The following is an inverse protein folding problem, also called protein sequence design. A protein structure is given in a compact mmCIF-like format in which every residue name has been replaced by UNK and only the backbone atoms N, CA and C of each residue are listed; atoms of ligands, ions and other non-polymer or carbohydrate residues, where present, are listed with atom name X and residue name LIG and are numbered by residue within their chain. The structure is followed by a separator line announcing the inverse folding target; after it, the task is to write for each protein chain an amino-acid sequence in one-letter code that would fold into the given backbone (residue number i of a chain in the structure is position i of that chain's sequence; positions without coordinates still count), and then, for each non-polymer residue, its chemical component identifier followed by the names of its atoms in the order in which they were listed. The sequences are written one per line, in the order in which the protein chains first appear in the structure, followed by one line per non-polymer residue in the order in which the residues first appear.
data_IF_512255798333
#
_entry.id   IF_512255798333
#
_cell.length_a   1.000
_cell.length_b   1.000
_cell.length_c   1.000
_cell.angle_alpha   90.00
_cell.angle_beta   90.00
_cell.angle_gamma   90.00
#
_symmetry.space_group_name_H-M   'P 1'
#
loop_
_entity.id
_entity.type
_entity.pdbx_description
1 polymer ?
2 non-polymer ?
3 non-polymer ?
4 water ?
#
# COMPACT_ATOMS: atom_id res chain seq x y z
N UNK A 1 9.72 20.11 -15.18
CA UNK A 1 9.48 20.93 -16.37
C UNK A 1 8.41 22.01 -16.12
N UNK A 2 8.39 23.03 -16.96
CA UNK A 2 7.38 24.05 -16.75
C UNK A 2 6.62 24.01 -18.05
N UNK A 3 5.29 23.91 -17.98
CA UNK A 3 4.48 23.82 -19.19
C UNK A 3 2.98 23.99 -18.97
N UNK A 4 2.21 23.36 -19.88
CA UNK A 4 0.74 23.38 -19.86
C UNK A 4 0.20 22.00 -19.52
N UNK A 5 -0.76 21.96 -18.61
CA UNK A 5 -1.42 20.74 -18.15
C UNK A 5 -2.17 20.08 -19.29
N UNK A 6 -1.86 18.79 -19.57
CA UNK A 6 -2.51 18.03 -20.63
C UNK A 6 -3.07 16.73 -20.12
N UNK A 7 -3.98 16.15 -20.89
CA UNK A 7 -4.52 14.87 -20.51
C UNK A 7 -4.24 13.87 -21.64
N UNK A 8 -3.38 12.87 -21.45
CA UNK A 8 -3.08 11.86 -22.48
C UNK A 8 -3.81 10.55 -22.24
N UNK A 9 -3.40 9.49 -22.95
CA UNK A 9 -3.98 8.15 -22.84
C UNK A 9 -2.89 7.11 -23.02
N UNK A 10 -3.01 5.94 -22.41
CA UNK A 10 -2.02 4.89 -22.53
C UNK A 10 -2.57 3.56 -22.05
N UNK A 11 -1.79 2.52 -22.23
CA UNK A 11 -2.19 1.19 -21.79
C UNK A 11 -1.27 0.75 -20.63
N UNK A 12 -1.83 0.19 -19.54
CA UNK A 12 -1.06 -0.25 -18.40
C UNK A 12 -0.52 -1.66 -18.56
N UNK A 13 0.14 -2.18 -17.51
CA UNK A 13 0.71 -3.52 -17.51
C UNK A 13 -0.29 -4.64 -17.89
N UNK A 14 -1.51 -4.61 -17.36
CA UNK A 14 -2.53 -5.60 -17.60
C UNK A 14 -3.27 -5.35 -18.93
N UNK A 15 -2.84 -4.34 -19.69
CA UNK A 15 -3.41 -4.02 -21.01
C UNK A 15 -4.64 -3.10 -21.06
N UNK A 16 -5.09 -2.52 -19.94
CA UNK A 16 -6.26 -1.65 -19.84
C UNK A 16 -5.89 -0.23 -20.24
N UNK A 17 -6.85 0.50 -20.79
CA UNK A 17 -6.58 1.86 -21.20
C UNK A 17 -6.79 2.75 -20.01
N UNK A 18 -5.85 3.69 -19.84
CA UNK A 18 -5.86 4.65 -18.75
C UNK A 18 -5.66 6.10 -19.18
N UNK A 19 -6.27 6.99 -18.37
CA UNK A 19 -6.16 8.43 -18.51
C UNK A 19 -4.97 8.97 -17.73
N UNK A 20 -4.07 9.71 -18.42
CA UNK A 20 -2.84 10.28 -17.88
C UNK A 20 -2.72 11.80 -17.83
N UNK A 21 -2.18 12.31 -16.71
CA UNK A 21 -1.98 13.74 -16.53
C UNK A 21 -0.51 13.99 -16.86
N UNK A 22 -0.27 14.73 -17.92
CA UNK A 22 1.06 15.02 -18.41
C UNK A 22 1.31 16.51 -18.55
N UNK A 23 2.49 16.90 -19.02
CA UNK A 23 2.73 18.32 -19.16
C UNK A 23 3.36 18.58 -20.49
N UNK A 24 2.84 19.55 -21.24
CA UNK A 24 3.35 19.90 -22.56
C UNK A 24 4.34 21.03 -22.36
N UNK A 25 5.57 20.80 -22.80
CA UNK A 25 6.64 21.76 -22.67
C UNK A 25 7.53 21.62 -23.88
N UNK A 26 7.55 22.66 -24.68
CA UNK A 26 8.35 22.65 -25.91
C UNK A 26 7.67 21.76 -26.92
N UNK A 27 8.35 20.72 -27.36
CA UNK A 27 7.66 19.89 -28.33
C UNK A 27 7.19 18.59 -27.74
N UNK A 28 7.53 18.35 -26.48
CA UNK A 28 7.12 17.08 -25.90
C UNK A 28 6.23 17.17 -24.70
N UNK A 29 5.70 16.00 -24.39
CA UNK A 29 4.84 15.85 -23.26
C UNK A 29 5.68 15.07 -22.27
N UNK A 30 5.57 15.45 -21.01
CA UNK A 30 6.26 14.78 -19.91
C UNK A 30 5.30 14.14 -18.92
N UNK A 31 5.69 12.99 -18.37
CA UNK A 31 4.85 12.36 -17.38
C UNK A 31 5.05 13.19 -16.11
N UNK A 32 4.37 14.31 -16.06
CA UNK A 32 4.46 15.19 -14.92
C UNK A 32 3.02 15.60 -14.69
N UNK A 33 2.50 15.34 -13.51
CA UNK A 33 1.13 15.65 -13.12
C UNK A 33 1.10 16.83 -12.13
N UNK A 34 0.65 17.98 -12.62
CA UNK A 34 0.55 19.21 -11.83
C UNK A 34 -0.80 19.42 -11.18
N UNK A 35 -1.73 18.51 -11.43
CA UNK A 35 -3.10 18.63 -10.94
C UNK A 35 -3.40 18.49 -9.45
N UNK A 36 -2.59 17.75 -8.71
CA UNK A 36 -2.86 17.49 -7.31
C UNK A 36 -2.09 18.42 -6.39
N UNK A 37 -2.27 18.31 -5.06
CA UNK A 37 -1.57 19.19 -4.11
C UNK A 37 -0.06 18.94 -4.13
N UNK A 38 0.29 17.75 -4.60
CA UNK A 38 1.66 17.32 -4.71
C UNK A 38 1.99 17.00 -6.18
N UNK A 39 3.18 17.36 -6.65
CA UNK A 39 3.52 17.08 -8.03
C UNK A 39 3.94 15.63 -8.13
N UNK A 40 3.56 14.93 -9.20
CA UNK A 40 3.88 13.54 -9.39
C UNK A 40 4.77 13.48 -10.60
N UNK A 41 5.98 12.88 -10.48
CA UNK A 41 6.92 12.74 -11.60
C UNK A 41 7.25 11.27 -11.91
N UNK A 42 7.36 10.89 -13.19
CA UNK A 42 7.69 9.51 -13.50
C UNK A 42 8.91 9.49 -14.37
N UNK A 43 9.88 8.65 -13.94
CA UNK A 43 11.16 8.47 -14.61
C UNK A 43 11.44 7.07 -15.18
N UNK A 44 12.35 7.12 -16.18
CA UNK A 44 12.91 6.02 -16.99
C UNK A 44 14.40 5.79 -16.67
N UNK A 45 14.73 4.60 -16.17
CA UNK A 45 16.13 4.30 -15.81
C UNK A 45 16.78 3.52 -16.94
N UNK A 46 15.96 3.22 -17.96
CA UNK A 46 16.42 2.52 -19.13
C UNK A 46 17.16 1.21 -18.84
N UNK A 47 16.68 0.41 -17.88
CA UNK A 47 17.23 -0.88 -17.52
C UNK A 47 18.64 -0.85 -16.98
N UNK A 48 18.90 0.21 -16.25
CA UNK A 48 20.18 0.38 -15.65
C UNK A 48 19.99 0.47 -14.17
N UNK A 49 21.10 0.25 -13.48
CA UNK A 49 21.09 0.35 -12.05
C UNK A 49 21.57 1.76 -11.64
N UNK A 50 20.75 2.74 -12.00
CA UNK A 50 20.97 4.13 -11.66
C UNK A 50 19.67 4.79 -11.21
N UNK A 51 19.80 5.84 -10.42
CA UNK A 51 18.61 6.57 -10.00
C UNK A 51 18.85 8.07 -10.23
N UNK A 52 17.82 8.85 -10.60
CA UNK A 52 16.43 8.44 -10.78
C UNK A 52 16.11 8.08 -12.21
N UNK A 53 17.05 8.42 -13.07
CA UNK A 53 16.94 8.24 -14.50
C UNK A 53 16.50 9.54 -15.15
N UNK A 54 15.92 9.42 -16.32
CA UNK A 54 15.49 10.56 -17.09
C UNK A 54 13.99 10.80 -17.01
N UNK A 55 13.57 12.03 -16.80
CA UNK A 55 12.15 12.29 -16.73
C UNK A 55 11.55 11.83 -18.07
N UNK A 56 10.39 11.16 -18.01
CA UNK A 56 9.72 10.60 -19.17
C UNK A 56 9.06 11.61 -20.11
N UNK A 57 9.49 11.52 -21.36
CA UNK A 57 9.07 12.34 -22.46
C UNK A 57 8.57 11.51 -23.63
N UNK A 58 7.43 11.98 -24.12
CA UNK A 58 6.70 11.41 -25.24
C UNK A 58 6.43 12.41 -26.35
N UNK A 59 6.46 11.95 -27.59
CA UNK A 59 6.18 12.84 -28.74
C UNK A 59 4.74 13.19 -29.09
N UNK A 60 3.78 12.32 -28.85
CA UNK A 60 2.39 12.57 -29.23
C UNK A 60 1.36 12.52 -28.11
N UNK A 61 1.74 12.25 -26.84
CA UNK A 61 0.78 12.21 -25.74
C UNK A 61 -0.02 10.91 -25.67
N UNK A 62 0.52 9.90 -26.36
CA UNK A 62 -0.03 8.56 -26.47
C UNK A 62 1.05 7.58 -25.99
N UNK A 63 0.72 6.84 -24.92
CA UNK A 63 1.58 5.87 -24.26
C UNK A 63 1.10 4.43 -24.45
N UNK A 64 1.07 4.05 -25.73
CA UNK A 64 0.55 2.75 -26.11
C UNK A 64 1.62 1.69 -26.44
N UNK A 65 2.90 2.01 -26.44
CA UNK A 65 3.94 1.00 -26.71
C UNK A 65 4.11 0.04 -25.53
N UNK A 66 4.65 -1.17 -25.83
CA UNK A 66 4.91 -2.17 -24.82
C UNK A 66 5.86 -1.55 -23.81
N UNK A 67 6.81 -0.77 -24.28
CA UNK A 67 7.71 -0.17 -23.33
C UNK A 67 7.05 0.87 -22.42
N UNK A 68 5.88 1.34 -22.83
CA UNK A 68 5.21 2.37 -22.07
C UNK A 68 4.51 1.93 -20.83
N UNK A 69 3.93 0.72 -20.89
CA UNK A 69 3.11 0.10 -19.86
C UNK A 69 3.47 0.30 -18.37
N UNK A 70 4.71 0.00 -17.95
CA UNK A 70 5.10 0.16 -16.57
C UNK A 70 5.00 1.62 -16.14
N UNK A 71 5.42 2.55 -17.01
CA UNK A 71 5.37 3.98 -16.71
C UNK A 71 3.94 4.53 -16.55
N UNK A 72 3.04 4.05 -17.41
CA UNK A 72 1.63 4.41 -17.37
C UNK A 72 0.99 4.05 -16.02
N UNK A 73 1.30 2.86 -15.53
CA UNK A 73 0.74 2.38 -14.27
C UNK A 73 1.34 3.10 -13.04
N UNK A 74 2.65 3.25 -13.07
CA UNK A 74 3.38 3.92 -11.99
C UNK A 74 2.82 5.31 -11.76
N UNK A 75 2.63 6.00 -12.88
CA UNK A 75 2.10 7.36 -12.97
C UNK A 75 0.67 7.49 -12.41
N UNK A 76 -0.25 6.72 -13.00
CA UNK A 76 -1.66 6.62 -12.61
C UNK A 76 -1.95 6.28 -11.13
N UNK A 77 -1.38 5.16 -10.68
CA UNK A 77 -1.53 4.61 -9.33
C UNK A 77 -0.94 5.48 -8.23
N UNK A 78 0.12 6.22 -8.52
CA UNK A 78 0.58 7.15 -7.47
C UNK A 78 -0.41 8.34 -7.30
N UNK A 79 -0.99 8.81 -8.41
CA UNK A 79 -1.97 9.88 -8.30
C UNK A 79 -3.18 9.28 -7.54
N UNK A 80 -3.54 8.00 -7.78
CA UNK A 80 -4.68 7.39 -7.09
C UNK A 80 -4.46 7.24 -5.60
N UNK A 81 -3.21 7.02 -5.25
CA UNK A 81 -2.88 6.87 -3.84
C UNK A 81 -2.98 8.20 -3.11
N UNK A 82 -2.50 9.26 -3.78
CA UNK A 82 -2.57 10.61 -3.20
C UNK A 82 -4.03 10.93 -2.89
N UNK A 83 -4.85 10.60 -3.88
CA UNK A 83 -6.27 10.81 -3.86
C UNK A 83 -6.96 10.21 -2.66
N UNK A 84 -6.67 8.93 -2.43
CA UNK A 84 -7.22 8.15 -1.33
C UNK A 84 -6.96 8.88 -0.03
N UNK A 85 -5.68 9.29 0.20
CA UNK A 85 -5.31 9.98 1.42
C UNK A 85 -5.92 11.38 1.58
N UNK A 86 -5.99 12.10 0.45
CA UNK A 86 -6.54 13.44 0.41
C UNK A 86 -8.05 13.51 0.72
N UNK A 87 -8.80 12.64 0.06
CA UNK A 87 -10.25 12.56 0.21
C UNK A 87 -10.74 11.98 1.52
N UNK A 88 -10.06 10.93 1.99
CA UNK A 88 -10.46 10.24 3.18
C UNK A 88 -10.15 10.93 4.48
N UNK A 89 -8.93 11.49 4.55
CA UNK A 89 -8.43 12.06 5.78
C UNK A 89 -7.91 13.49 5.67
N UNK A 90 -7.98 14.00 4.43
CA UNK A 90 -7.49 15.36 4.23
C UNK A 90 -5.98 15.47 4.46
N UNK A 91 -5.28 14.44 3.97
CA UNK A 91 -3.83 14.36 4.06
C UNK A 91 -3.20 14.81 2.74
N UNK A 92 -2.27 15.75 2.85
CA UNK A 92 -1.59 16.28 1.66
C UNK A 92 -0.22 15.65 1.42
N UNK A 93 -0.26 14.51 0.72
CA UNK A 93 0.95 13.76 0.44
C UNK A 93 1.48 12.99 1.68
N UNK A 94 2.59 12.28 1.44
CA UNK A 94 3.25 11.43 2.43
C UNK A 94 3.59 12.11 3.75
N UNK A 95 3.91 13.41 3.66
CA UNK A 95 4.25 14.16 4.85
C UNK A 95 3.22 15.18 5.32
N UNK A 96 2.03 15.16 4.72
CA UNK A 96 1.00 16.14 5.13
C UNK A 96 1.37 17.57 4.74
N UNK A 97 2.36 17.73 3.85
CA UNK A 97 2.84 18.99 3.42
C UNK A 97 3.08 19.02 1.93
N UNK A 98 2.45 18.16 1.15
CA UNK A 98 2.70 18.25 -0.28
C UNK A 98 4.05 17.83 -0.88
N UNK A 99 4.75 16.89 -0.22
CA UNK A 99 5.99 16.42 -0.79
C UNK A 99 5.63 15.76 -2.10
N UNK A 100 6.48 15.94 -3.10
CA UNK A 100 6.29 15.36 -4.41
C UNK A 100 6.51 13.86 -4.43
N UNK A 101 5.81 13.18 -5.34
CA UNK A 101 5.88 11.72 -5.51
C UNK A 101 6.70 11.42 -6.73
N UNK A 102 7.81 10.72 -6.56
CA UNK A 102 8.63 10.38 -7.69
C UNK A 102 8.73 8.86 -7.84
N UNK A 103 8.68 8.35 -9.06
CA UNK A 103 8.78 6.92 -9.30
C UNK A 103 9.72 6.67 -10.47
N UNK A 104 10.61 5.67 -10.38
CA UNK A 104 11.48 5.28 -11.48
C UNK A 104 11.08 3.89 -12.04
N UNK A 105 10.80 3.78 -13.35
CA UNK A 105 10.44 2.47 -13.82
C UNK A 105 11.56 1.99 -14.75
N UNK A 106 11.59 0.69 -15.09
CA UNK A 106 12.60 0.05 -15.94
C UNK A 106 13.93 0.10 -15.23
N UNK A 107 13.85 -0.13 -13.92
CA UNK A 107 15.02 -0.13 -13.06
C UNK A 107 15.70 -1.50 -13.13
N UNK A 108 16.96 -1.51 -13.54
CA UNK A 108 17.66 -2.76 -13.64
C UNK A 108 17.14 -3.72 -14.72
N UNK A 109 17.63 -4.96 -14.62
CA UNK A 109 17.35 -6.02 -15.56
C UNK A 109 16.62 -7.19 -14.92
N UNK A 110 15.37 -7.44 -15.39
CA UNK A 110 14.51 -8.51 -14.88
C UNK A 110 14.41 -8.54 -13.35
N UNK A 111 14.43 -7.37 -12.74
CA UNK A 111 14.39 -7.20 -11.30
C UNK A 111 13.03 -7.43 -10.68
N UNK A 112 12.99 -8.43 -9.82
CA UNK A 112 11.77 -8.82 -9.18
C UNK A 112 11.49 -8.02 -7.90
N UNK A 113 11.54 -6.69 -7.99
CA UNK A 113 11.26 -5.90 -6.80
C UNK A 113 10.68 -4.52 -7.12
N UNK A 114 10.09 -3.92 -6.08
CA UNK A 114 9.53 -2.58 -6.05
C UNK A 114 9.41 -2.19 -4.58
N UNK A 115 9.93 -1.02 -4.24
CA UNK A 115 9.94 -0.53 -2.87
C UNK A 115 10.01 1.00 -2.82
N UNK A 116 9.61 1.52 -1.69
CA UNK A 116 9.78 2.94 -1.47
C UNK A 116 11.20 2.95 -0.89
N UNK A 117 12.13 3.75 -1.41
CA UNK A 117 13.52 3.73 -0.95
C UNK A 117 13.88 4.73 0.15
N UNK A 118 12.84 5.36 0.68
CA UNK A 118 12.97 6.42 1.66
C UNK A 118 12.86 7.74 0.93
N UNK A 119 12.98 7.75 -0.38
CA UNK A 119 12.88 8.99 -1.12
C UNK A 119 11.97 9.00 -2.35
N UNK A 120 11.83 7.84 -2.99
CA UNK A 120 11.03 7.68 -4.19
C UNK A 120 10.61 6.24 -4.33
N UNK A 121 9.76 5.99 -5.33
CA UNK A 121 9.31 4.67 -5.66
C UNK A 121 10.22 4.13 -6.77
N UNK A 122 10.59 2.87 -6.56
CA UNK A 122 11.46 2.12 -7.44
C UNK A 122 10.74 0.86 -7.94
N UNK A 123 10.73 0.71 -9.28
CA UNK A 123 10.07 -0.41 -9.92
C UNK A 123 10.89 -1.21 -10.91
N UNK A 124 11.01 -2.50 -10.70
CA UNK A 124 11.71 -3.29 -11.69
C UNK A 124 10.71 -3.87 -12.68
N UNK A 125 11.14 -4.57 -13.72
CA UNK A 125 10.14 -5.11 -14.65
C UNK A 125 9.73 -6.56 -14.43
N UNK A 126 10.33 -7.21 -13.44
CA UNK A 126 10.05 -8.62 -13.20
C UNK A 126 10.70 -9.56 -14.26
N UNK A 127 10.74 -10.87 -14.00
CA UNK A 127 11.32 -11.87 -14.90
C UNK A 127 10.29 -12.52 -15.83
N UNK A 128 9.08 -11.99 -15.71
CA UNK A 128 7.97 -12.42 -16.51
C UNK A 128 7.44 -13.79 -16.16
N UNK A 129 8.00 -14.41 -15.13
CA UNK A 129 7.63 -15.72 -14.65
C UNK A 129 7.12 -15.70 -13.18
N UNK A 130 7.94 -15.13 -12.31
CA UNK A 130 7.57 -15.01 -10.91
C UNK A 130 6.76 -13.73 -10.68
N UNK A 131 7.09 -12.69 -11.47
CA UNK A 131 6.39 -11.42 -11.42
C UNK A 131 6.32 -10.79 -12.78
N UNK A 132 5.39 -9.86 -12.90
CA UNK A 132 5.33 -9.09 -14.10
C UNK A 132 5.71 -7.73 -13.63
N UNK A 133 5.70 -6.75 -14.54
CA UNK A 133 6.05 -5.37 -14.20
C UNK A 133 5.34 -5.00 -12.90
N UNK A 134 6.17 -4.72 -11.91
CA UNK A 134 5.80 -4.42 -10.55
C UNK A 134 4.86 -3.24 -10.30
N UNK A 135 4.81 -2.26 -11.21
CA UNK A 135 3.88 -1.12 -11.15
C UNK A 135 2.42 -1.45 -11.49
N UNK A 136 2.08 -2.67 -11.87
CA UNK A 136 0.71 -2.99 -12.24
C UNK A 136 -0.16 -3.43 -11.09
N UNK A 137 0.36 -3.40 -9.88
CA UNK A 137 -0.48 -3.82 -8.79
C UNK A 137 -0.68 -2.70 -7.81
N UNK A 138 -1.92 -2.22 -7.76
CA UNK A 138 -2.28 -1.11 -6.90
C UNK A 138 -2.06 -1.35 -5.41
N UNK A 139 -2.40 -2.53 -4.89
CA UNK A 139 -2.23 -2.74 -3.47
C UNK A 139 -0.74 -2.72 -3.06
N UNK A 140 0.16 -3.10 -3.96
CA UNK A 140 1.58 -3.12 -3.60
C UNK A 140 2.12 -1.70 -3.53
N UNK A 141 1.59 -0.86 -4.42
CA UNK A 141 1.94 0.55 -4.47
C UNK A 141 1.41 1.27 -3.22
N UNK A 142 0.13 1.04 -2.91
CA UNK A 142 -0.50 1.62 -1.74
C UNK A 142 0.23 1.15 -0.49
N UNK A 143 0.68 -0.09 -0.52
CA UNK A 143 1.42 -0.62 0.58
C UNK A 143 2.76 0.12 0.83
N UNK A 144 3.55 0.33 -0.21
CA UNK A 144 4.86 0.99 -0.13
C UNK A 144 4.76 2.49 0.15
N UNK A 145 3.72 3.10 -0.43
CA UNK A 145 3.53 4.50 -0.22
C UNK A 145 3.09 4.70 1.22
N UNK A 146 2.38 3.72 1.77
CA UNK A 146 1.95 3.85 3.17
C UNK A 146 3.17 3.79 4.11
N UNK A 147 4.25 3.15 3.64
CA UNK A 147 5.49 3.05 4.43
C UNK A 147 6.05 4.46 4.59
N UNK A 148 5.92 5.28 3.53
CA UNK A 148 6.31 6.69 3.51
C UNK A 148 5.55 7.53 4.52
N UNK A 149 4.27 7.23 4.72
CA UNK A 149 3.41 7.86 5.71
C UNK A 149 3.78 7.40 7.15
N UNK A 150 4.09 6.11 7.41
CA UNK A 150 4.47 5.71 8.75
C UNK A 150 5.75 6.41 9.23
N UNK A 151 6.67 6.56 8.28
CA UNK A 151 7.95 7.20 8.49
C UNK A 151 7.76 8.65 8.88
N UNK A 152 6.64 9.22 8.43
CA UNK A 152 6.30 10.61 8.68
C UNK A 152 5.34 10.77 9.86
N UNK A 153 5.12 9.68 10.58
CA UNK A 153 4.24 9.69 11.73
C UNK A 153 4.74 8.92 12.94
N UNK A 154 4.32 7.64 13.01
CA UNK A 154 4.68 6.77 14.13
C UNK A 154 6.15 6.40 14.09
N UNK A 155 6.61 6.23 12.87
CA UNK A 155 7.96 5.84 12.60
C UNK A 155 8.30 4.49 13.21
N UNK A 156 7.41 3.50 13.09
CA UNK A 156 7.61 2.16 13.64
C UNK A 156 8.94 1.53 13.29
N UNK A 157 9.62 1.06 14.32
CA UNK A 157 10.90 0.47 14.06
C UNK A 157 10.73 -0.88 13.37
N UNK A 158 11.53 -1.12 12.30
CA UNK A 158 11.48 -2.35 11.51
C UNK A 158 12.03 -3.63 12.16
N UNK A 159 11.61 -3.92 13.39
CA UNK A 159 12.11 -5.13 14.01
C UNK A 159 11.05 -5.66 14.98
N UNK A 160 11.02 -6.96 15.18
CA UNK A 160 10.03 -7.51 16.11
C UNK A 160 8.57 -7.15 15.91
N UNK A 161 7.83 -6.96 17.02
CA UNK A 161 6.40 -6.69 16.88
C UNK A 161 6.08 -5.37 16.21
N UNK A 162 6.86 -4.33 16.52
CA UNK A 162 6.61 -3.01 15.91
C UNK A 162 6.85 -2.99 14.41
N UNK A 163 7.75 -3.87 13.93
CA UNK A 163 8.09 -4.03 12.52
C UNK A 163 6.97 -4.77 11.76
N UNK A 164 6.41 -5.80 12.41
CA UNK A 164 5.28 -6.57 11.90
C UNK A 164 4.03 -5.68 11.82
N UNK A 165 3.81 -4.85 12.86
CA UNK A 165 2.73 -3.90 12.91
C UNK A 165 2.89 -2.96 11.71
N UNK A 166 4.13 -2.51 11.41
CA UNK A 166 4.47 -1.62 10.29
C UNK A 166 3.97 -2.22 8.97
N UNK A 167 4.40 -3.48 8.78
CA UNK A 167 4.05 -4.30 7.64
C UNK A 167 2.53 -4.48 7.51
N UNK A 168 1.84 -4.79 8.63
CA UNK A 168 0.39 -4.98 8.71
C UNK A 168 -0.32 -3.71 8.26
N UNK A 169 0.07 -2.58 8.85
CA UNK A 169 -0.48 -1.27 8.53
C UNK A 169 -0.47 -1.01 7.03
N UNK A 170 0.68 -1.25 6.42
CA UNK A 170 0.89 -1.10 4.99
C UNK A 170 0.00 -2.01 4.12
N UNK A 171 -0.37 -3.18 4.68
CA UNK A 171 -1.24 -4.11 3.93
C UNK A 171 -2.71 -3.68 4.03
N UNK A 172 -3.07 -3.28 5.24
CA UNK A 172 -4.38 -2.76 5.50
C UNK A 172 -4.64 -1.61 4.52
N UNK A 173 -3.75 -0.65 4.46
CA UNK A 173 -3.94 0.49 3.59
C UNK A 173 -3.86 0.22 2.11
N UNK A 174 -2.96 -0.66 1.69
CA UNK A 174 -2.86 -0.96 0.27
C UNK A 174 -4.15 -1.62 -0.24
N UNK A 175 -4.78 -2.32 0.70
CA UNK A 175 -6.03 -3.00 0.43
C UNK A 175 -7.16 -1.93 0.30
N UNK A 176 -7.07 -0.98 1.20
CA UNK A 176 -7.97 0.14 1.25
C UNK A 176 -7.90 0.99 -0.04
N UNK A 177 -6.71 1.18 -0.61
CA UNK A 177 -6.45 1.87 -1.84
C UNK A 177 -7.06 1.12 -3.02
N UNK A 178 -6.93 -0.18 -3.00
CA UNK A 178 -7.45 -1.05 -4.02
C UNK A 178 -9.00 -0.99 -4.00
N UNK A 179 -9.58 -0.96 -2.81
CA UNK A 179 -11.04 -0.85 -2.78
C UNK A 179 -11.41 0.54 -3.29
N UNK A 180 -10.57 1.52 -2.95
CA UNK A 180 -10.77 2.91 -3.34
C UNK A 180 -10.94 3.13 -4.83
N UNK A 181 -10.10 2.46 -5.60
CA UNK A 181 -10.15 2.59 -7.04
C UNK A 181 -11.08 1.54 -7.66
N UNK A 182 -11.78 0.72 -6.84
CA UNK A 182 -12.71 -0.27 -7.42
C UNK A 182 -11.99 -1.15 -8.39
N UNK A 183 -10.69 -1.29 -8.10
CA UNK A 183 -9.65 -2.01 -8.81
C UNK A 183 -9.78 -3.52 -8.48
N UNK A 184 -10.93 -4.14 -8.82
CA UNK A 184 -11.37 -5.57 -8.55
C UNK A 184 -10.89 -6.02 -7.14
N UNK A 185 -11.66 -5.60 -6.12
CA UNK A 185 -11.06 -5.56 -4.77
C UNK A 185 -11.16 -6.90 -4.10
N UNK A 186 -10.25 -7.08 -3.17
CA UNK A 186 -10.17 -8.26 -2.36
C UNK A 186 -9.33 -7.99 -1.08
N UNK A 187 -9.08 -9.07 -0.36
CA UNK A 187 -8.25 -9.04 0.82
C UNK A 187 -6.96 -9.84 0.68
N UNK A 188 -6.44 -9.98 -0.55
CA UNK A 188 -5.19 -10.68 -0.73
C UNK A 188 -4.22 -9.62 -1.19
N UNK A 189 -2.93 -9.89 -1.04
CA UNK A 189 -1.93 -8.93 -1.46
C UNK A 189 -1.09 -9.39 -2.64
N UNK A 190 -0.99 -8.55 -3.65
CA UNK A 190 -0.17 -8.77 -4.83
C UNK A 190 -0.64 -9.70 -5.96
N UNK A 191 -1.91 -10.15 -5.96
CA UNK A 191 -2.47 -11.05 -6.98
C UNK A 191 -2.42 -10.47 -8.38
N UNK A 192 -2.36 -9.17 -8.55
CA UNK A 192 -2.31 -8.75 -9.94
C UNK A 192 -0.96 -8.84 -10.67
N UNK A 193 0.12 -8.96 -9.88
CA UNK A 193 1.48 -8.99 -10.43
C UNK A 193 2.23 -10.31 -10.20
N UNK A 194 1.76 -11.11 -9.23
CA UNK A 194 2.39 -12.37 -8.85
C UNK A 194 2.06 -13.53 -9.79
N UNK A 195 3.12 -14.27 -10.20
CA UNK A 195 3.02 -15.46 -11.06
C UNK A 195 1.88 -15.37 -12.05
N UNK A 196 2.18 -14.54 -13.06
CA UNK A 196 1.28 -14.15 -14.15
C UNK A 196 0.52 -15.26 -14.87
N UNK A 197 1.04 -16.48 -14.77
CA UNK A 197 0.41 -17.63 -15.42
C UNK A 197 -0.56 -18.44 -14.54
N UNK A 198 -0.26 -18.49 -13.23
CA UNK A 198 -1.05 -19.18 -12.22
C UNK A 198 -2.09 -18.22 -11.72
N UNK A 199 -3.38 -18.52 -11.95
CA UNK A 199 -4.40 -17.64 -11.44
C UNK A 199 -4.84 -18.12 -10.04
N UNK A 200 -5.04 -17.23 -9.10
CA UNK A 200 -5.49 -17.72 -7.81
C UNK A 200 -4.71 -17.24 -6.60
N UNK A 201 -3.38 -17.14 -6.78
CA UNK A 201 -2.49 -16.74 -5.74
C UNK A 201 -2.18 -15.24 -5.68
N UNK A 202 -1.57 -14.98 -4.52
CA UNK A 202 -1.13 -13.69 -4.04
C UNK A 202 0.12 -13.92 -3.20
N UNK A 203 0.75 -12.83 -2.74
CA UNK A 203 1.96 -12.94 -1.93
C UNK A 203 1.62 -13.38 -0.52
N UNK A 204 0.48 -12.90 -0.01
CA UNK A 204 -0.09 -13.20 1.30
C UNK A 204 -1.59 -12.92 1.37
N UNK A 205 -2.24 -13.46 2.36
CA UNK A 205 -3.66 -13.26 2.44
C UNK A 205 -4.09 -12.73 3.79
N UNK A 206 -4.87 -11.64 3.81
CA UNK A 206 -5.39 -11.05 5.06
C UNK A 206 -6.56 -11.87 5.60
N UNK A 207 -7.36 -12.44 4.70
CA UNK A 207 -8.52 -13.25 5.11
C UNK A 207 -8.17 -14.61 5.69
N UNK A 208 -7.04 -15.15 5.21
CA UNK A 208 -6.55 -16.42 5.72
C UNK A 208 -5.05 -16.46 5.56
N UNK A 209 -4.35 -15.87 6.54
CA UNK A 209 -2.91 -15.86 6.50
C UNK A 209 -2.29 -17.27 6.39
N UNK A 210 -2.94 -18.28 6.97
CA UNK A 210 -2.38 -19.60 6.93
C UNK A 210 -2.31 -20.20 5.53
N UNK A 211 -3.03 -19.69 4.55
CA UNK A 211 -2.95 -20.22 3.19
C UNK A 211 -1.52 -20.19 2.71
N UNK A 212 -0.74 -19.20 3.17
CA UNK A 212 0.64 -19.05 2.76
C UNK A 212 1.61 -19.28 3.92
N UNK A 213 1.13 -20.04 4.90
CA UNK A 213 1.92 -20.36 6.08
C UNK A 213 2.14 -19.27 7.14
N UNK A 214 1.50 -18.11 7.04
CA UNK A 214 1.62 -17.03 8.03
C UNK A 214 0.73 -17.25 9.23
N UNK A 215 1.13 -16.81 10.40
CA UNK A 215 0.24 -17.06 11.52
C UNK A 215 -1.01 -16.18 11.54
N UNK A 216 -2.10 -16.77 12.07
CA UNK A 216 -3.40 -16.15 12.20
C UNK A 216 -3.86 -16.05 13.67
N UNK A 217 -2.94 -16.30 14.61
CA UNK A 217 -3.20 -16.25 16.05
C UNK A 217 -1.87 -16.02 16.76
N UNK A 218 -1.91 -15.24 17.85
CA UNK A 218 -0.76 -14.97 18.69
C UNK A 218 0.00 -16.21 19.13
N UNK A 219 -0.72 -17.27 19.48
CA UNK A 219 -0.09 -18.50 19.94
C UNK A 219 0.77 -19.18 18.87
N UNK A 220 0.69 -18.71 17.62
CA UNK A 220 1.43 -19.33 16.52
C UNK A 220 2.51 -18.48 15.89
N UNK A 221 2.84 -17.35 16.53
CA UNK A 221 3.83 -16.43 15.99
C UNK A 221 5.23 -16.99 15.81
N UNK A 222 6.00 -16.45 14.87
CA UNK A 222 7.38 -16.85 14.72
C UNK A 222 8.16 -16.16 15.85
N UNK A 223 8.92 -16.96 16.60
CA UNK A 223 9.69 -16.54 17.77
C UNK A 223 11.19 -16.30 17.58
N UNK A 224 11.78 -16.70 16.49
CA UNK A 224 13.20 -16.46 16.35
C UNK A 224 13.57 -15.06 15.87
N UNK A 225 14.86 -14.99 15.50
CA UNK A 225 15.59 -13.81 15.04
C UNK A 225 15.62 -13.53 13.55
N UNK A 226 15.30 -14.50 12.72
CA UNK A 226 15.31 -14.28 11.27
C UNK A 226 14.33 -13.19 10.78
N UNK A 227 14.56 -12.50 9.62
CA UNK A 227 13.65 -11.47 9.10
C UNK A 227 13.32 -10.32 10.10
N UNK A 228 14.36 -9.82 10.78
CA UNK A 228 14.26 -8.77 11.76
C UNK A 228 13.22 -9.16 12.80
N UNK A 229 13.33 -10.42 13.19
CA UNK A 229 12.38 -10.90 14.18
C UNK A 229 11.01 -11.31 13.62
N UNK A 230 10.98 -11.83 12.37
CA UNK A 230 9.78 -12.30 11.66
C UNK A 230 8.74 -11.26 11.20
N UNK A 231 9.22 -10.08 10.83
CA UNK A 231 8.51 -8.89 10.34
C UNK A 231 7.46 -9.22 9.29
N UNK A 232 7.86 -9.91 8.19
CA UNK A 232 6.95 -10.27 7.11
C UNK A 232 5.98 -11.45 7.34
N UNK A 233 6.13 -12.23 8.39
CA UNK A 233 5.22 -13.32 8.58
C UNK A 233 4.26 -12.98 9.71
N UNK A 234 4.81 -12.53 10.84
CA UNK A 234 3.98 -12.19 12.00
C UNK A 234 2.94 -11.10 11.74
N UNK A 235 3.08 -10.40 10.62
CA UNK A 235 2.12 -9.36 10.31
C UNK A 235 0.77 -9.99 10.04
N UNK A 236 0.75 -11.31 9.71
CA UNK A 236 -0.46 -12.07 9.44
C UNK A 236 -1.43 -12.01 10.63
N UNK A 237 -0.89 -11.80 11.81
CA UNK A 237 -1.69 -11.75 13.04
C UNK A 237 -2.55 -10.49 13.13
N UNK A 238 -1.91 -9.37 12.74
CA UNK A 238 -2.55 -8.09 12.74
C UNK A 238 -3.46 -8.02 11.52
N UNK A 239 -3.02 -8.63 10.42
CA UNK A 239 -3.80 -8.65 9.19
C UNK A 239 -5.15 -9.33 9.36
N UNK A 240 -5.12 -10.42 10.14
CA UNK A 240 -6.29 -11.23 10.41
C UNK A 240 -7.29 -10.52 11.30
N UNK A 241 -6.76 -9.78 12.27
CA UNK A 241 -7.53 -9.01 13.24
C UNK A 241 -8.26 -7.87 12.50
N UNK A 242 -7.58 -7.30 11.49
CA UNK A 242 -8.10 -6.19 10.71
C UNK A 242 -9.26 -6.65 9.83
N UNK A 243 -9.08 -7.79 9.17
CA UNK A 243 -10.07 -8.48 8.35
C UNK A 243 -11.34 -8.80 9.16
N UNK A 244 -11.24 -9.44 10.34
CA UNK A 244 -12.36 -9.71 11.24
C UNK A 244 -13.05 -8.41 11.71
N UNK A 245 -12.31 -7.33 12.02
CA UNK A 245 -12.92 -6.05 12.41
C UNK A 245 -13.77 -5.41 11.26
N UNK A 246 -13.32 -5.50 10.00
CA UNK A 246 -14.00 -4.97 8.82
C UNK A 246 -15.21 -5.81 8.39
N UNK A 247 -15.03 -7.13 8.30
CA UNK A 247 -16.09 -8.03 7.84
C UNK A 247 -16.81 -8.91 8.86
N UNK A 248 -16.31 -9.05 10.07
CA UNK A 248 -16.90 -9.96 11.03
C UNK A 248 -16.43 -11.40 10.76
N UNK A 249 -16.80 -12.29 11.68
CA UNK A 249 -16.51 -13.69 11.63
C UNK A 249 -16.34 -14.30 13.01
N UNK A 250 -16.16 -15.62 12.97
CA UNK A 250 -15.91 -16.42 14.14
C UNK A 250 -14.48 -16.95 14.00
N UNK A 251 -13.64 -16.67 15.01
CA UNK A 251 -12.25 -17.12 14.94
C UNK A 251 -11.83 -17.59 16.32
N UNK A 252 -11.37 -18.85 16.42
CA UNK A 252 -10.97 -19.41 17.71
C UNK A 252 -12.06 -19.25 18.77
N UNK A 253 -13.32 -19.50 18.40
CA UNK A 253 -14.41 -19.44 19.38
C UNK A 253 -14.94 -18.07 19.76
N UNK A 254 -14.39 -17.03 19.13
CA UNK A 254 -14.79 -15.64 19.34
C UNK A 254 -15.53 -15.12 18.11
N UNK A 255 -16.77 -14.64 18.29
CA UNK A 255 -17.56 -14.07 17.20
C UNK A 255 -17.42 -12.54 17.11
N UNK A 256 -16.94 -12.04 15.97
CA UNK A 256 -16.76 -10.61 15.79
C UNK A 256 -17.80 -10.04 14.83
N UNK A 257 -18.37 -8.90 15.21
CA UNK A 257 -19.33 -8.24 14.35
C UNK A 257 -18.56 -7.25 13.51
N UNK A 258 -18.55 -7.38 12.20
CA UNK A 258 -17.79 -6.41 11.45
C UNK A 258 -18.42 -5.02 11.39
N UNK A 259 -17.55 -4.02 11.22
CA UNK A 259 -17.95 -2.64 11.15
C UNK A 259 -17.67 -1.97 9.82
N UNK A 260 -17.11 -2.73 8.88
CA UNK A 260 -16.82 -2.19 7.57
C UNK A 260 -15.43 -1.59 7.43
N UNK A 261 -14.98 -1.61 6.20
CA UNK A 261 -13.68 -1.11 5.80
C UNK A 261 -13.43 0.35 6.09
N UNK A 262 -14.44 1.23 6.00
CA UNK A 262 -14.31 2.66 6.23
C UNK A 262 -13.94 3.02 7.70
N UNK A 263 -14.53 2.31 8.64
CA UNK A 263 -14.23 2.56 10.02
C UNK A 263 -12.92 1.91 10.43
N UNK A 264 -12.61 0.80 9.76
CA UNK A 264 -11.38 0.10 10.06
C UNK A 264 -10.24 1.06 9.76
N UNK A 265 -10.38 1.66 8.60
CA UNK A 265 -9.44 2.62 8.06
C UNK A 265 -9.27 3.88 8.93
N UNK A 266 -10.38 4.44 9.43
CA UNK A 266 -10.37 5.64 10.25
C UNK A 266 -9.72 5.36 11.60
N UNK A 267 -10.01 4.17 12.17
CA UNK A 267 -9.47 3.72 13.46
C UNK A 267 -7.95 3.56 13.39
N UNK A 268 -7.46 2.85 12.36
CA UNK A 268 -6.03 2.66 12.16
C UNK A 268 -5.31 3.96 11.79
N UNK A 269 -5.93 4.82 11.00
CA UNK A 269 -5.30 6.09 10.63
C UNK A 269 -5.11 6.96 11.87
N UNK A 270 -6.19 7.09 12.61
CA UNK A 270 -6.15 7.83 13.84
C UNK A 270 -5.08 7.16 14.75
N UNK A 271 -5.13 5.84 14.94
CA UNK A 271 -4.14 5.17 15.78
C UNK A 271 -2.68 5.40 15.40
N UNK A 272 -2.38 5.22 14.13
CA UNK A 272 -1.01 5.37 13.66
C UNK A 272 -0.53 6.81 13.81
N UNK A 273 -1.40 7.79 13.65
CA UNK A 273 -1.02 9.21 13.70
C UNK A 273 -0.97 9.93 15.02
N UNK A 274 -1.76 9.49 16.04
CA UNK A 274 -1.82 10.12 17.37
C UNK A 274 -1.35 9.25 18.52
N UNK A 275 -1.48 7.95 18.35
CA UNK A 275 -1.16 6.97 19.36
C UNK A 275 0.06 6.06 19.21
N UNK A 276 0.25 5.40 18.07
CA UNK A 276 1.41 4.54 17.99
C UNK A 276 2.77 5.24 18.12
N UNK A 277 3.75 4.53 18.72
CA UNK A 277 5.12 5.04 18.86
C UNK A 277 6.11 4.16 18.09
N UNK A 278 7.39 4.52 18.08
CA UNK A 278 8.37 3.74 17.35
C UNK A 278 8.45 2.28 17.74
N UNK A 279 8.15 1.99 18.99
CA UNK A 279 8.27 0.62 19.42
C UNK A 279 7.01 0.00 19.94
N UNK A 280 5.85 0.48 19.46
CA UNK A 280 4.54 -0.06 19.81
C UNK A 280 4.56 -1.59 19.59
N UNK A 281 4.16 -2.35 20.62
CA UNK A 281 4.07 -3.79 20.51
C UNK A 281 2.61 -4.12 20.18
N UNK A 282 2.29 -5.37 19.89
CA UNK A 282 0.91 -5.78 19.59
C UNK A 282 -0.07 -5.45 20.70
N UNK A 283 0.33 -5.54 21.98
CA UNK A 283 -0.54 -5.25 23.13
C UNK A 283 -0.85 -3.77 23.29
N UNK A 284 0.08 -2.94 22.87
CA UNK A 284 -0.07 -1.52 22.90
C UNK A 284 -0.89 -1.05 21.67
N UNK A 285 -0.81 -1.83 20.58
CA UNK A 285 -1.53 -1.59 19.35
C UNK A 285 -3.01 -1.76 19.66
N UNK A 286 -3.33 -2.78 20.46
CA UNK A 286 -4.70 -3.06 20.90
C UNK A 286 -5.27 -1.88 21.69
N UNK A 287 -4.52 -1.45 22.67
CA UNK A 287 -4.91 -0.35 23.54
C UNK A 287 -5.06 0.96 22.79
N UNK A 288 -4.15 1.25 21.87
CA UNK A 288 -4.19 2.44 21.05
C UNK A 288 -5.32 2.35 20.04
N UNK A 289 -5.56 1.16 19.48
CA UNK A 289 -6.66 1.02 18.55
C UNK A 289 -8.00 1.24 19.26
N UNK A 290 -8.06 0.76 20.50
CA UNK A 290 -9.20 0.87 21.37
C UNK A 290 -9.49 2.36 21.68
N UNK A 291 -8.45 3.14 22.00
CA UNK A 291 -8.61 4.57 22.30
C UNK A 291 -9.08 5.34 21.09
N UNK A 292 -8.53 5.01 19.89
CA UNK A 292 -8.92 5.66 18.64
C UNK A 292 -10.40 5.50 18.37
N UNK A 293 -10.88 4.28 18.55
CA UNK A 293 -12.29 3.94 18.35
C UNK A 293 -13.19 4.67 19.34
N UNK A 294 -12.70 4.80 20.58
CA UNK A 294 -13.42 5.51 21.65
C UNK A 294 -13.54 6.99 21.27
N UNK A 295 -12.44 7.60 20.82
CA UNK A 295 -12.43 8.98 20.38
C UNK A 295 -13.41 9.19 19.22
N UNK A 296 -13.35 8.28 18.23
CA UNK A 296 -14.16 8.34 17.01
C UNK A 296 -15.65 8.04 17.11
N UNK A 297 -16.01 7.09 17.97
CA UNK A 297 -17.38 6.63 18.08
C UNK A 297 -17.99 6.63 19.46
N UNK A 298 -17.16 6.88 20.46
CA UNK A 298 -17.64 6.84 21.82
C UNK A 298 -17.12 5.67 22.63
N UNK A 299 -16.79 5.91 23.88
CA UNK A 299 -16.24 4.90 24.76
C UNK A 299 -17.04 3.66 25.02
N UNK A 300 -18.37 3.78 24.99
CA UNK A 300 -19.32 2.68 25.21
C UNK A 300 -19.99 2.17 23.94
N UNK A 301 -19.43 2.58 22.78
CA UNK A 301 -19.86 2.23 21.45
C UNK A 301 -19.68 0.78 21.06
N UNK A 302 -20.46 0.39 20.04
CA UNK A 302 -20.47 -0.93 19.41
C UNK A 302 -19.19 -1.12 18.60
N UNK A 303 -18.62 -0.01 18.14
CA UNK A 303 -17.36 0.00 17.39
C UNK A 303 -16.21 -0.45 18.31
N UNK A 304 -16.10 0.21 19.47
CA UNK A 304 -15.10 -0.09 20.51
C UNK A 304 -15.16 -1.58 20.88
N UNK A 305 -16.38 -2.10 20.95
CA UNK A 305 -16.58 -3.48 21.31
C UNK A 305 -16.09 -4.40 20.21
N UNK A 306 -16.30 -3.98 18.99
CA UNK A 306 -15.83 -4.78 17.90
C UNK A 306 -14.30 -4.78 17.94
N UNK A 307 -13.72 -3.61 18.25
CA UNK A 307 -12.29 -3.54 18.34
C UNK A 307 -11.71 -4.58 19.30
N UNK A 308 -12.28 -4.62 20.48
CA UNK A 308 -11.87 -5.55 21.52
C UNK A 308 -12.08 -7.00 21.05
N UNK A 309 -13.28 -7.27 20.52
CA UNK A 309 -13.65 -8.58 19.99
C UNK A 309 -12.62 -9.08 18.98
N UNK A 310 -12.22 -8.21 18.06
CA UNK A 310 -11.27 -8.54 17.03
C UNK A 310 -9.86 -8.90 17.54
N UNK A 311 -9.40 -8.29 18.61
CA UNK A 311 -8.08 -8.64 19.02
C UNK A 311 -8.11 -9.94 19.81
N UNK A 312 -9.16 -10.10 20.57
CA UNK A 312 -9.45 -11.26 21.40
C UNK A 312 -9.43 -12.51 20.58
N UNK A 313 -10.00 -12.39 19.37
CA UNK A 313 -10.06 -13.49 18.45
C UNK A 313 -8.68 -14.01 18.08
N UNK A 314 -7.67 -13.12 18.02
CA UNK A 314 -6.30 -13.44 17.61
C UNK A 314 -5.30 -13.59 18.74
N UNK A 315 -5.81 -13.63 20.00
CA UNK A 315 -5.06 -13.80 21.24
C UNK A 315 -4.24 -12.66 21.82
N UNK A 316 -4.54 -11.43 21.40
CA UNK A 316 -3.87 -10.21 21.83
C UNK A 316 -4.66 -9.48 22.92
N UNK A 317 -4.05 -9.18 24.06
CA UNK A 317 -4.77 -8.38 25.02
C UNK A 317 -4.00 -7.10 25.28
X LIG B 1 -5.30 -7.29 -3.46
X LIG C 1 -7.60 -7.36 -6.64
X LIG D 1 3.87 8.14 -27.79
X LIG E 1 -0.60 -15.45 -10.05
X LIG F 1 6.23 -3.50 3.48
#
# INVERSE_FOLDING_TARGET
VTGTNKVGTGKGVLGDTKSLNTTLSGSSYYLQDNTRGATIFTYDAKNRSTLPGTLWADADNVFNAAYDAAAVDAHYYAGKTYDYYKATFNRNSINDAGAPLKSTVHYGSNYNNAFWNGSQMVYGDGDGVTFTSLSGGIDVIGHELTHAVTENSSNLIYQNESGALNEAISDIFGTLVEFYDNRNPDWEIGEDIYTPGKAGDALRSMSDPTKYGDPDHYSKRYTGSSDNGGVHTNSGIINKQAYLLANGGTHYGVTVTGIGKDKLGAIYYRANTQYFTQSTTFSQARAGAVQAAADLYGANSAEVAAVKQSFSAVGVN
CA CA
CA CA
CA CA
CA CA
ZN ZN
#
